data_IF_213666676331
#
_entry.id   IF_213666676331
#
_cell.length_a   1.000
_cell.length_b   1.000
_cell.length_c   1.000
_cell.angle_alpha   90.00
_cell.angle_beta   90.00
_cell.angle_gamma   90.00
#
_symmetry.space_group_name_H-M   'P 1'
#
loop_
_entity.id
_entity.type
_entity.pdbx_description
1 polymer ?
#
# COMPACT_ATOMS: atom_id res chain seq x y z
N UNK A 1 0.16 6.63 -10.47
CA UNK A 1 -1.07 5.88 -11.67
C UNK A 1 -0.88 7.34 -13.00
N UNK A 2 -0.41 7.99 -12.73
CA UNK A 2 -0.78 9.03 -14.31
C UNK A 2 0.84 8.79 -15.17
N UNK A 3 1.67 7.92 -14.67
CA UNK A 3 2.80 7.52 -15.35
C UNK A 3 2.74 6.04 -16.16
N UNK A 4 1.75 5.88 -15.59
CA UNK A 4 1.03 3.97 -16.39
C UNK A 4 1.43 2.83 -15.44
N UNK A 5 1.52 3.41 -13.90
CA UNK A 5 1.35 1.90 -12.92
C UNK A 5 0.12 1.21 -12.92
N UNK A 6 0.24 0.03 -12.74
CA UNK A 6 -0.76 -0.48 -12.23
C UNK A 6 -1.32 -0.55 -10.95
N UNK A 7 -0.65 -0.85 -10.08
CA UNK A 7 -0.50 -0.90 -8.89
C UNK A 7 0.15 0.13 -7.42
N UNK A 8 0.35 0.79 -6.58
CA UNK A 8 0.83 1.34 -5.43
C UNK A 8 1.40 0.41 -4.33
N UNK A 9 2.43 -0.28 -4.51
CA UNK A 9 2.47 -0.63 -2.94
C UNK A 9 3.13 0.70 -1.80
N UNK A 10 2.61 0.38 -0.21
CA UNK A 10 3.17 0.73 0.25
C UNK A 10 3.66 0.71 1.68
N UNK A 11 4.50 0.74 2.35
CA UNK A 11 5.17 -0.24 3.21
C UNK A 11 6.22 0.67 4.21
N UNK A 12 5.02 1.54 5.43
CA UNK A 12 5.87 1.85 6.41
C UNK A 12 6.17 0.92 7.44
N UNK A 13 6.91 1.87 8.07
CA UNK A 13 7.28 0.88 9.63
C UNK A 13 6.50 0.32 10.33
N UNK A 14 6.51 -0.61 10.79
CA UNK A 14 6.19 -1.61 12.29
C UNK A 14 5.31 -0.26 13.14
N UNK A 15 4.85 -0.74 13.88
CA UNK A 15 4.62 0.23 15.55
C UNK A 15 5.79 0.48 15.70
N UNK A 16 7.02 0.28 15.72
CA UNK A 16 8.22 0.58 15.68
C UNK A 16 9.24 2.11 15.12
N UNK A 17 8.04 2.92 14.79
CA UNK A 17 8.46 3.64 13.72
C UNK A 17 9.43 4.99 14.11
N UNK A 18 10.84 4.90 13.71
CA UNK A 18 11.76 5.88 14.27
C UNK A 18 12.12 7.30 14.37
N UNK A 19 10.88 7.93 13.84
CA UNK A 19 9.91 9.29 13.95
C UNK A 19 9.24 9.45 14.66
N UNK A 20 8.16 8.26 15.36
CA UNK A 20 7.30 8.72 16.09
C UNK A 20 5.79 8.04 15.73
N UNK A 21 5.05 7.29 16.45
CA UNK A 21 3.84 7.07 16.32
C UNK A 21 2.83 7.25 15.11
N UNK A 22 2.94 9.08 15.29
CA UNK A 22 2.02 9.42 14.69
C UNK A 22 2.34 9.49 13.35
N UNK A 23 3.43 8.81 12.86
CA UNK A 23 3.83 8.89 11.56
C UNK A 23 2.74 7.96 10.76
N UNK A 24 2.56 6.53 11.77
CA UNK A 24 2.38 5.46 10.96
C UNK A 24 0.62 5.91 10.90
N UNK A 25 0.02 6.38 11.62
CA UNK A 25 -1.16 7.26 11.80
C UNK A 25 -1.52 7.96 10.59
N UNK A 26 -1.01 8.89 10.63
CA UNK A 26 -0.76 10.08 9.30
C UNK A 26 -0.79 9.03 7.73
N UNK A 27 0.08 7.97 7.70
CA UNK A 27 0.58 7.37 6.59
C UNK A 27 -0.99 6.15 6.41
N UNK A 28 -1.85 5.71 7.26
CA UNK A 28 -2.76 5.36 6.98
C UNK A 28 -4.02 5.80 6.81
N UNK A 29 -4.31 7.39 6.86
CA UNK A 29 -5.17 8.10 6.77
C UNK A 29 -5.02 8.56 5.73
N UNK A 30 -4.04 9.19 5.02
CA UNK A 30 -3.57 9.79 3.91
C UNK A 30 -3.51 8.40 2.60
N UNK A 31 -3.39 6.92 2.77
CA UNK A 31 -3.56 5.86 2.18
C UNK A 31 -5.39 6.21 1.78
N UNK A 32 -6.24 5.80 3.29
CA UNK A 32 -7.34 5.68 2.67
C UNK A 32 -8.03 6.73 2.30
N UNK A 33 -7.39 7.79 2.31
CA UNK A 33 -8.44 9.63 1.65
C UNK A 33 -7.39 9.01 0.14
N UNK A 34 -6.29 8.40 -0.48
CA UNK A 34 -5.89 8.46 -1.55
C UNK A 34 -6.90 7.42 -2.32
N UNK A 35 -7.15 5.95 -1.39
CA UNK A 35 -8.39 4.87 -2.07
C UNK A 35 -9.15 5.47 -2.00
N UNK A 36 -9.67 6.56 -1.76
CA UNK A 36 -11.76 7.34 -1.67
C UNK A 36 -11.27 8.01 -3.40
N UNK A 37 -10.19 8.72 -2.97
CA UNK A 37 -10.22 9.59 -3.84
C UNK A 37 -9.75 8.87 -5.73
N UNK A 38 -8.99 8.18 -5.49
CA UNK A 38 -8.87 7.39 -6.66
C UNK A 38 -9.36 6.59 -7.25
N UNK A 39 -10.43 5.70 -6.28
CA UNK A 39 -12.24 5.02 -6.29
C UNK A 39 -13.00 6.28 -7.17
N UNK A 40 -12.87 7.25 -6.65
CA UNK A 40 -14.14 8.34 -7.12
C UNK A 40 -13.78 8.71 -8.87
N UNK A 41 -12.59 8.25 -9.29
CA UNK A 41 -12.57 8.47 -10.68
C UNK A 41 -12.31 7.11 -11.37
N UNK A 42 -12.72 6.26 -10.71
CA UNK A 42 -12.92 4.52 -11.66
C UNK A 42 -11.95 3.70 -11.32
N UNK A 43 -10.76 4.27 -10.71
CA UNK A 43 -9.21 3.28 -10.75
C UNK A 43 -9.81 3.01 -9.00
N UNK A 44 -9.64 1.43 -9.26
CA UNK A 44 -9.83 0.30 -8.32
C UNK A 44 -9.08 0.06 -7.00
N UNK A 45 -9.53 0.13 -5.75
CA UNK A 45 -9.26 0.49 -4.24
C UNK A 45 -7.85 -0.59 -4.06
N UNK A 46 -8.14 -2.27 -4.61
CA UNK A 46 -7.23 -2.79 -4.86
C UNK A 46 -6.04 -2.52 -5.42
N UNK A 47 -5.58 -1.94 -6.14
CA UNK A 47 -4.56 -1.26 -6.64
C UNK A 47 -3.59 -0.40 -5.80
N UNK A 48 -3.88 0.28 -5.11
CA UNK A 48 -3.31 0.58 -3.72
C UNK A 48 -3.09 -0.34 -2.59
N UNK A 49 -2.24 -1.27 -1.97
CA UNK A 49 -2.23 -1.48 -1.20
C UNK A 49 -1.33 -1.44 0.42
N UNK A 50 -1.55 -1.26 1.00
CA UNK A 50 -0.72 -0.72 2.38
C UNK A 50 -0.51 -2.07 3.40
N UNK A 51 0.62 -1.83 3.60
CA UNK A 51 0.97 -2.95 4.49
C UNK A 51 2.37 -2.67 5.72
N UNK A 52 1.97 -2.60 6.52
CA UNK A 52 3.23 -2.27 7.75
C UNK A 52 4.32 -3.33 7.77
N UNK A 53 5.79 -3.06 7.69
CA UNK A 53 6.53 -4.33 7.38
C UNK A 53 7.58 -3.62 8.53
N UNK A 54 8.08 -4.59 9.24
CA UNK A 54 9.39 -4.39 9.70
C UNK A 54 10.65 -4.66 9.14
N UNK A 55 11.03 -4.08 9.37
CA UNK A 55 12.99 -3.82 8.02
C UNK A 55 13.38 -5.43 8.21
N UNK A 56 13.24 -6.23 9.04
CA UNK A 56 14.04 -8.04 9.22
C UNK A 56 12.89 -8.93 8.39
N UNK A 57 11.58 -8.17 7.88
CA UNK A 57 10.54 -9.35 7.51
C UNK A 57 10.58 -9.60 5.96
N UNK A 58 11.62 -9.96 5.55
CA UNK A 58 12.07 -10.53 3.49
C UNK A 58 11.00 -11.48 3.55
N UNK A 59 10.50 -12.61 3.86
CA UNK A 59 9.72 -13.27 3.64
C UNK A 59 7.86 -12.71 3.77
N UNK A 60 7.47 -11.72 4.31
CA UNK A 60 6.53 -11.44 4.74
C UNK A 60 6.41 -10.09 3.39
N UNK A 61 7.67 -9.28 2.91
CA UNK A 61 7.54 -8.78 1.72
C UNK A 61 7.68 -9.54 0.51
N UNK A 62 7.95 -10.58 0.19
CA UNK A 62 7.87 -11.53 -0.45
C UNK A 62 6.14 -12.03 -0.67
N UNK A 63 6.06 -12.19 0.30
CA UNK A 63 4.18 -12.76 0.30
C UNK A 63 3.34 -12.05 -0.13
N UNK A 64 3.77 -10.51 0.47
CA UNK A 64 2.54 -9.46 0.35
C UNK A 64 2.75 -8.78 -1.09
N UNK A 65 4.09 -8.57 -1.74
CA UNK A 65 4.56 -8.76 -3.47
C UNK A 65 3.68 -9.03 -4.07
N UNK A 66 3.96 -10.40 -4.15
CA UNK A 66 3.59 -11.25 -4.53
C UNK A 66 1.42 -11.44 -5.00
N UNK A 67 1.13 -11.21 -3.83
CA UNK A 67 -0.54 -11.40 -3.46
C UNK A 67 -1.09 -10.19 -4.20
N UNK A 68 0.17 -8.55 -3.91
CA UNK A 68 -0.82 -7.68 -4.94
C UNK A 68 -0.33 -7.79 -6.45
N UNK A 69 0.57 -8.59 -6.52
CA UNK A 69 0.32 -9.08 -7.99
C UNK A 69 -0.56 -9.03 -8.36
N UNK A 70 -0.67 -10.95 -7.83
CA UNK A 70 -2.15 -11.94 -8.17
C UNK A 70 -3.39 -11.10 -8.53
N UNK A 71 -3.56 -10.20 -7.34
CA UNK A 71 -4.69 -9.11 -7.01
C UNK A 71 -4.60 -8.18 -8.40
N UNK A 72 -4.21 -7.23 -8.76
CA UNK A 72 -3.72 -6.60 -9.66
C UNK A 72 -4.23 -7.58 -11.12
N UNK A 73 -3.73 -8.58 -11.13
CA UNK A 73 -3.59 -9.59 -12.54
C UNK A 73 -5.43 -9.89 -12.87
N UNK A 74 -6.02 -9.55 -11.76
CA UNK A 74 -7.46 -10.45 -11.54
C UNK A 74 -8.57 -8.84 -11.95
N UNK A 75 -8.03 -7.76 -11.92
CA UNK A 75 -8.58 -6.22 -12.90
C UNK A 75 -8.30 -6.01 -13.99
N UNK A 76 -7.88 -6.89 -14.42
CA UNK A 76 -7.16 -6.58 -16.09
C UNK A 76 -7.93 -7.99 -17.32
#
# INVERSE_FOLDING_TARGET
>A
FEKGADGVLITPCDDSCHFGDLCNTWTEKRVETARDLLSSIGIEKERIRHHKLSSNNAEEFFQITNQMIEDIKKLN
#
